data_IF_951910109691
#
_entry.id   IF_951910109691
#
_cell.length_a   1.000
_cell.length_b   1.000
_cell.length_c   1.000
_cell.angle_alpha   90.00
_cell.angle_beta   90.00
_cell.angle_gamma   90.00
#
_symmetry.space_group_name_H-M   'P 1'
#
loop_
_entity.id
_entity.type
_entity.pdbx_description
1 polymer ?
#
# COMPACT_ATOMS: atom_id res chain seq x y z
N UNK A 1 -12.25 11.02 19.72
CA UNK A 1 -11.45 10.22 18.81
C UNK A 1 -11.98 10.48 16.86
N UNK A 2 -11.22 11.32 16.28
CA UNK A 2 -12.03 11.36 14.97
C UNK A 2 -11.41 9.71 14.30
N UNK A 3 -12.12 9.04 13.19
CA UNK A 3 -11.88 7.68 12.67
C UNK A 3 -11.81 7.50 11.33
N UNK A 4 -11.75 8.74 10.82
CA UNK A 4 -11.50 9.53 9.38
C UNK A 4 -10.25 9.02 9.07
N UNK A 5 -10.08 8.46 7.48
CA UNK A 5 -8.97 8.63 6.42
C UNK A 5 -8.59 10.39 6.38
N UNK A 6 -7.21 10.44 6.91
CA UNK A 6 -6.88 11.78 6.24
C UNK A 6 -5.93 11.88 5.02
N UNK A 7 -5.53 13.11 4.99
CA UNK A 7 -4.39 13.42 4.02
C UNK A 7 -3.05 13.11 5.01
N UNK A 8 -1.56 13.68 5.04
CA UNK A 8 -0.38 13.13 6.23
C UNK A 8 0.10 12.11 6.73
N UNK A 9 -1.44 10.97 6.98
CA UNK A 9 -1.47 9.91 8.04
C UNK A 9 -0.02 8.40 7.61
N UNK A 10 0.27 8.03 8.52
CA UNK A 10 1.17 6.65 8.27
C UNK A 10 0.21 5.93 8.74
N UNK A 11 0.14 5.05 8.14
CA UNK A 11 -0.97 3.73 8.20
C UNK A 11 -0.31 2.23 7.96
N UNK A 12 -0.47 1.31 9.19
CA UNK A 12 -0.22 0.14 8.77
C UNK A 12 -0.97 -0.72 8.74
N UNK A 13 -1.30 -1.15 7.77
CA UNK A 13 -2.47 -2.51 7.21
C UNK A 13 -1.65 -4.31 7.81
N UNK A 14 -2.01 -4.92 8.39
CA UNK A 14 -1.60 -6.30 9.25
C UNK A 14 -2.79 -6.71 8.33
N UNK A 15 -2.44 -7.94 7.69
CA UNK A 15 -2.69 -8.85 6.72
C UNK A 15 -3.27 -8.49 5.74
N UNK A 16 -2.55 -7.91 4.76
CA UNK A 16 -3.03 -7.07 3.78
C UNK A 16 -3.51 -7.61 2.32
N UNK A 17 -3.36 -9.19 2.33
CA UNK A 17 -3.85 -9.85 1.31
C UNK A 17 -3.08 -9.34 0.03
N UNK A 18 -3.78 -9.25 -0.84
CA UNK A 18 -3.81 -8.31 -2.59
C UNK A 18 -3.16 -7.23 -2.49
N UNK A 19 -3.35 -6.50 -1.03
CA UNK A 19 -3.44 -5.05 -0.97
C UNK A 19 -4.73 -4.09 -1.90
N UNK A 20 -5.53 -4.46 -1.86
CA UNK A 20 -6.64 -3.41 -2.33
C UNK A 20 -6.71 -2.70 -1.78
N UNK A 21 -7.04 -2.63 -0.03
CA UNK A 21 -6.98 -1.23 0.57
C UNK A 21 -5.61 -0.27 0.56
N UNK A 22 -4.82 -1.28 0.76
CA UNK A 22 -3.32 -0.11 0.76
C UNK A 22 -3.55 0.48 -0.77
N UNK A 23 -3.66 -0.02 -1.73
CA UNK A 23 -3.69 0.57 -3.36
C UNK A 23 -4.55 1.68 -3.18
N UNK A 24 -5.88 1.47 -2.79
CA UNK A 24 -6.88 2.37 -3.10
C UNK A 24 -6.57 3.67 -2.60
N UNK A 25 -6.02 3.61 -0.90
CA UNK A 25 -5.60 4.37 -0.32
C UNK A 25 -4.51 5.58 -0.74
N UNK A 26 -3.66 4.69 -1.31
CA UNK A 26 -2.34 5.23 -2.11
C UNK A 26 -3.14 5.88 -3.24
N UNK A 27 -4.13 5.51 -3.68
CA UNK A 27 -3.90 5.91 -5.23
C UNK A 27 -5.08 7.36 -4.96
N UNK A 28 -5.65 7.80 -3.48
CA UNK A 28 -6.83 8.57 -2.78
C UNK A 28 -6.24 9.65 -2.15
N UNK A 29 -4.86 9.11 -1.25
CA UNK A 29 -4.15 10.19 -0.53
C UNK A 29 -2.41 10.37 -0.80
N UNK A 30 -2.65 11.48 -1.74
CA UNK A 30 -0.77 11.56 -1.80
C UNK A 30 0.12 11.65 -0.78
N UNK A 31 -0.11 12.72 0.43
CA UNK A 31 0.79 12.51 1.01
C UNK A 31 0.51 10.92 2.37
N UNK A 32 0.90 9.91 2.22
CA UNK A 32 0.66 8.84 3.12
C UNK A 32 1.83 8.12 3.04
N UNK A 33 1.99 7.33 4.15
CA UNK A 33 3.19 6.07 4.30
C UNK A 33 2.34 4.84 4.70
N UNK A 34 1.95 4.04 4.11
CA UNK A 34 1.71 2.82 3.81
C UNK A 34 2.34 1.69 4.27
N UNK A 35 2.51 1.13 5.68
CA UNK A 35 3.08 0.00 5.84
C UNK A 35 2.34 -1.16 5.48
N UNK A 36 2.34 -2.22 4.19
CA UNK A 36 1.64 -3.25 4.43
C UNK A 36 1.82 -4.86 4.13
N UNK A 37 1.46 -5.27 5.29
CA UNK A 37 2.23 -6.40 6.23
C UNK A 37 1.55 -7.42 5.09
N UNK A 38 1.87 -8.34 3.94
CA UNK A 38 1.37 -9.58 3.67
C UNK A 38 1.81 -11.34 4.39
N UNK A 39 0.53 -12.39 3.69
CA UNK A 39 0.75 -13.19 4.72
C UNK A 39 1.86 -14.54 3.32
N UNK A 40 1.96 -13.75 2.68
CA UNK A 40 3.12 -14.50 1.38
C UNK A 40 3.87 -13.42 0.71
N UNK A 41 5.26 -13.68 0.05
CA UNK A 41 5.96 -13.04 -0.83
C UNK A 41 5.76 -12.75 -2.10
N UNK A 42 5.22 -13.65 -2.58
CA UNK A 42 3.96 -13.39 -3.85
C UNK A 42 3.00 -12.54 -3.89
N UNK A 43 2.33 -11.88 -2.40
CA UNK A 43 1.44 -10.99 -2.45
C UNK A 43 2.32 -9.59 -2.38
N UNK A 44 3.46 -9.55 -1.51
CA UNK A 44 4.03 -8.70 -1.19
C UNK A 44 4.75 -7.86 -2.67
N UNK A 45 5.02 -8.91 -3.52
CA UNK A 45 5.59 -8.76 -4.73
C UNK A 45 4.15 -8.49 -5.67
N UNK A 46 3.28 -8.74 -5.08
CA UNK A 46 2.17 -8.25 -6.57
C UNK A 46 1.87 -6.59 -6.30
N UNK A 47 1.34 -6.70 -4.88
CA UNK A 47 1.58 -5.37 -4.50
C UNK A 47 2.68 -3.87 -4.90
N UNK A 48 3.60 -4.37 -4.88
CA UNK A 48 5.22 -3.96 -5.63
C UNK A 48 4.78 -3.29 -6.66
N UNK A 49 4.54 -4.46 -7.83
CA UNK A 49 4.09 -4.23 -9.01
C UNK A 49 3.19 -3.74 -9.48
N UNK A 50 1.65 -4.02 -9.00
CA UNK A 50 0.53 -2.84 -9.00
C UNK A 50 0.83 -1.79 -8.62
N UNK A 51 1.67 -0.95 -7.47
CA UNK A 51 1.55 -0.06 -6.92
C UNK A 51 2.99 0.86 -8.53
N UNK A 52 3.95 0.36 -9.07
CA UNK A 52 4.62 0.57 -10.35
C UNK A 52 3.80 0.70 -11.46
N UNK A 53 2.92 -0.39 -11.94
CA UNK A 53 2.03 -0.61 -12.92
C UNK A 53 1.04 1.22 -12.84
N UNK A 54 0.47 0.90 -11.89
CA UNK A 54 -0.78 2.16 -11.80
C UNK A 54 -0.20 3.67 -11.99
N UNK A 55 1.43 3.68 -11.35
CA UNK A 55 2.01 4.89 -11.90
C UNK A 55 2.32 5.28 -13.42
N UNK A 56 2.48 4.56 -14.05
CA UNK A 56 2.76 3.98 -15.34
C UNK A 56 1.51 4.49 -16.06
N UNK A 57 0.41 4.07 -15.73
CA UNK A 57 -0.94 4.45 -16.43
C UNK A 57 -1.57 5.21 -15.99
N UNK A 58 -0.87 6.38 -15.83
CA UNK A 58 -1.40 7.91 -15.62
C UNK A 58 -2.23 7.89 -13.86
N UNK A 59 -2.25 7.12 -12.91
CA UNK A 59 -2.40 6.97 -12.04
C UNK A 59 -2.39 7.79 -11.04
N UNK A 60 -2.66 8.76 -10.10
CA UNK A 60 -2.11 9.33 -8.59
C UNK A 60 -1.65 8.32 -7.76
N UNK A 61 -0.94 7.18 -8.03
CA UNK A 61 -0.29 7.08 -7.00
C UNK A 61 1.58 6.91 -7.06
N UNK A 62 2.13 7.15 -6.38
CA UNK A 62 3.27 7.26 -6.09
C UNK A 62 3.68 6.04 -5.06
N UNK A 63 4.35 4.79 -5.90
CA UNK A 63 4.84 3.78 -5.67
C UNK A 63 5.82 3.98 -4.45
N UNK A 64 6.26 4.93 -3.92
CA UNK A 64 7.45 5.19 -2.78
C UNK A 64 6.94 5.31 -1.76
N UNK A 65 5.16 5.52 -1.68
CA UNK A 65 4.21 5.76 -0.85
C UNK A 65 3.89 4.35 -0.06
N UNK A 66 3.91 3.44 -0.62
CA UNK A 66 3.75 2.14 -0.72
C UNK A 66 4.81 1.25 -0.07
N UNK A 67 4.49 0.60 0.90
CA UNK A 67 5.86 -0.07 1.55
C UNK A 67 5.43 -2.09 1.94
N UNK A 68 5.57 -2.86 0.80
CA UNK A 68 5.09 -4.00 1.15
C UNK A 68 5.79 -4.78 1.92
N UNK A 69 5.41 -5.73 2.87
CA UNK A 69 6.77 -6.70 3.44
C UNK A 69 5.30 -7.79 3.62
N UNK A 70 6.53 -8.90 3.90
CA UNK A 70 5.77 -10.11 4.15
C UNK A 70 6.16 -11.27 5.38
N UNK A 71 5.02 -11.69 6.42
CA UNK A 71 5.95 -12.36 7.44
C UNK A 71 7.05 -13.38 6.86
N UNK A 72 7.01 -13.94 5.71
CA UNK A 72 7.65 -15.14 5.02
C UNK A 72 9.46 -14.58 5.02
N UNK A 73 9.72 -13.69 5.36
CA UNK A 73 10.68 -12.74 5.16
C UNK A 73 12.14 -12.52 5.95
N UNK A 74 11.29 -13.02 7.41
CA UNK A 74 11.87 -13.09 8.84
C UNK A 74 12.86 -14.04 8.81
#
# INVERSE_FOLDING_TARGET
MSTELRDGQHIFELGCGWGFLTLWIAAHFANRRITAVANANRQRDYIQQQARATQQNGFPLNPKQVRPESYLEK
#
